data_IF_423686639099
#
_entry.id   IF_423686639099
#
_cell.length_a   1.000
_cell.length_b   1.000
_cell.length_c   1.000
_cell.angle_alpha   90.00
_cell.angle_beta   90.00
_cell.angle_gamma   90.00
#
_symmetry.space_group_name_H-M   'P 1'
#
loop_
_entity.id
_entity.type
_entity.pdbx_description
1 polymer ?
#
# COMPACT_ATOMS: atom_id res chain seq x y z
N UNK A 1 13.41 -8.94 -13.05
CA UNK A 1 12.30 -9.29 -13.82
C UNK A 1 11.20 -9.63 -12.83
N UNK A 2 10.97 -10.58 -12.68
CA UNK A 2 9.38 -10.68 -12.01
C UNK A 2 9.07 -10.22 -10.56
N UNK A 3 10.16 -9.73 -10.03
CA UNK A 3 9.85 -8.65 -8.51
C UNK A 3 9.41 -7.26 -9.07
N UNK A 4 10.10 -6.57 -10.07
CA UNK A 4 10.04 -5.60 -10.58
C UNK A 4 8.94 -5.28 -11.30
N UNK A 5 8.49 -6.10 -12.06
CA UNK A 5 7.92 -5.87 -13.41
C UNK A 5 5.94 -6.15 -12.21
N UNK A 6 6.00 -7.25 -11.40
CA UNK A 6 4.89 -7.24 -10.47
C UNK A 6 4.56 -6.14 -9.79
N UNK A 7 5.85 -5.31 -8.90
CA UNK A 7 5.79 -4.21 -8.10
C UNK A 7 5.11 -3.13 -9.01
N UNK A 8 5.87 -2.83 -10.23
CA UNK A 8 5.45 -1.79 -11.19
C UNK A 8 4.03 -1.84 -11.93
N UNK A 9 3.56 -3.26 -11.96
CA UNK A 9 2.38 -3.74 -12.22
C UNK A 9 1.26 -3.02 -11.00
N UNK A 10 1.63 -3.61 -9.62
CA UNK A 10 0.50 -3.17 -9.32
C UNK A 10 0.47 -1.50 -8.75
N UNK A 11 1.84 -1.22 -8.85
CA UNK A 11 1.68 0.55 -8.60
C UNK A 11 1.13 1.00 -9.82
N UNK A 12 1.42 0.51 -11.02
CA UNK A 12 0.45 1.19 -12.06
C UNK A 12 -1.33 1.05 -11.74
N UNK A 13 -1.50 -0.28 -11.45
CA UNK A 13 -2.90 -0.42 -11.18
C UNK A 13 -3.14 1.10 -9.91
N UNK A 14 -2.73 0.87 -8.96
CA UNK A 14 -2.85 2.28 -7.90
C UNK A 14 -2.73 3.21 -8.42
N UNK A 15 -1.94 3.60 -9.32
CA UNK A 15 -2.06 5.23 -9.75
C UNK A 15 -2.87 5.16 -10.82
N UNK A 16 -3.25 4.46 -11.39
CA UNK A 16 -4.54 4.52 -12.41
C UNK A 16 -6.01 4.48 -11.68
N UNK A 17 -6.05 3.43 -10.49
CA UNK A 17 -6.89 3.27 -9.68
C UNK A 17 -6.97 4.86 -8.64
N UNK A 18 -6.08 5.66 -8.42
CA UNK A 18 -6.16 7.13 -7.57
C UNK A 18 -7.19 7.91 -7.70
N UNK A 19 -7.86 7.78 -9.35
CA UNK A 19 -8.55 8.99 -9.51
C UNK A 19 -10.06 7.79 -8.41
N UNK A 20 -10.03 6.92 -8.65
CA UNK A 20 -11.23 5.92 -8.18
C UNK A 20 -11.29 6.41 -6.69
N UNK A 21 -10.21 5.83 -6.25
CA UNK A 21 -9.45 5.99 -4.76
C UNK A 21 -10.38 7.24 -4.50
N UNK A 22 -9.27 8.67 -4.80
CA UNK A 22 -9.85 9.78 -4.59
C UNK A 22 -11.83 10.21 -4.63
N UNK A 23 -12.23 9.71 -5.76
CA UNK A 23 -13.52 9.83 -6.11
C UNK A 23 -14.40 9.21 -4.92
N UNK A 24 -14.28 7.78 -4.52
CA UNK A 24 -14.77 7.07 -3.42
C UNK A 24 -14.54 7.83 -2.14
N UNK A 25 -13.27 8.33 -1.68
CA UNK A 25 -12.62 9.27 -0.72
C UNK A 25 -13.72 10.06 -0.86
N UNK A 26 -13.85 11.36 -1.84
CA UNK A 26 -14.71 12.52 -1.92
C UNK A 26 -16.26 12.37 -1.45
N UNK A 27 -16.95 11.38 -2.07
CA UNK A 27 -18.32 10.91 -2.12
C UNK A 27 -19.05 10.63 -0.57
N UNK A 28 -20.03 11.53 0.18
CA UNK A 28 -20.08 11.50 1.41
C UNK A 28 -21.60 10.63 1.23
N UNK A 29 -22.20 9.83 -0.24
CA UNK A 29 -23.41 9.57 -0.44
C UNK A 29 -23.26 8.48 0.34
N UNK A 30 -24.55 7.97 1.20
CA UNK A 30 -25.16 6.67 1.45
C UNK A 30 -24.77 5.43 0.37
N UNK A 31 -24.45 5.51 -0.86
CA UNK A 31 -24.64 4.61 -1.90
C UNK A 31 -23.14 5.25 -2.61
N UNK A 32 -22.22 5.10 -2.33
CA UNK A 32 -21.12 5.29 -2.64
C UNK A 32 -20.98 4.37 -4.65
N UNK A 33 -20.72 5.09 -5.09
CA UNK A 33 -20.78 4.11 -6.71
C UNK A 33 -19.40 3.92 -6.79
N UNK A 34 -18.61 4.79 -6.33
CA UNK A 34 -17.07 4.45 -6.54
C UNK A 34 -16.51 3.43 -5.61
N UNK A 35 -17.05 3.37 -4.13
CA UNK A 35 -16.57 2.16 -3.14
C UNK A 35 -16.30 0.35 -4.15
N UNK A 36 -17.16 0.08 -5.05
CA UNK A 36 -17.05 -0.90 -5.55
C UNK A 36 -16.06 -0.81 -6.44
N UNK A 37 -15.73 -0.18 -7.41
CA UNK A 37 -15.07 0.10 -8.38
C UNK A 37 -13.51 0.12 -7.77
N UNK A 38 -13.65 1.25 -6.77
CA UNK A 38 -12.37 1.55 -6.31
C UNK A 38 -11.51 -0.06 -5.58
N UNK A 39 -12.34 -1.25 -5.26
CA UNK A 39 -12.33 -1.91 -3.88
C UNK A 39 -11.73 -3.22 -4.75
N UNK A 40 -12.22 -3.67 -6.41
CA UNK A 40 -11.86 -3.95 -7.31
C UNK A 40 -10.12 -4.02 -7.47
N UNK A 41 -10.05 -2.38 -7.94
CA UNK A 41 -8.59 -2.03 -8.11
C UNK A 41 -7.26 -2.29 -6.88
N UNK A 42 -7.90 -1.84 -5.21
CA UNK A 42 -6.94 -2.06 -4.71
C UNK A 42 -6.89 -3.69 -4.63
N UNK A 43 -7.79 -4.39 -4.80
CA UNK A 43 -7.47 -6.27 -4.31
C UNK A 43 -6.68 -6.32 -5.79
N UNK A 44 -6.94 -6.03 -7.03
CA UNK A 44 -5.63 -6.27 -7.90
C UNK A 44 -4.26 -5.81 -7.39
N UNK A 45 -4.61 -4.40 -7.21
CA UNK A 45 -2.99 -4.05 -6.75
C UNK A 45 -1.90 -4.53 -5.58
N UNK A 46 -3.03 -5.29 -4.78
CA UNK A 46 -2.53 -6.00 -3.13
C UNK A 46 -2.43 -6.94 -4.06
N UNK A 47 -2.69 -7.75 -4.35
CA UNK A 47 -2.33 -9.17 -4.92
C UNK A 47 -1.28 -9.05 -6.16
N UNK A 48 -1.11 -8.23 -6.72
CA UNK A 48 -0.12 -7.76 -8.07
C UNK A 48 1.96 -7.68 -6.74
N UNK A 49 1.24 -6.59 -6.26
CA UNK A 49 2.74 -6.50 -5.17
C UNK A 49 2.90 -7.71 -3.98
N UNK A 50 1.54 -7.75 -3.70
CA UNK A 50 1.84 -9.39 -2.77
C UNK A 50 2.22 -10.76 -3.44
N UNK A 51 1.81 -10.99 -4.68
CA UNK A 51 2.50 -11.95 -5.46
C UNK A 51 3.91 -11.99 -5.70
N UNK A 52 4.44 -10.54 -5.96
CA UNK A 52 5.07 -10.19 -6.04
C UNK A 52 6.40 -10.86 -5.39
N UNK A 53 6.37 -9.97 -3.93
CA UNK A 53 6.86 -10.31 -3.02
C UNK A 53 6.57 -11.64 -2.05
N UNK A 54 5.87 -12.40 -2.64
CA UNK A 54 5.84 -13.94 -2.24
C UNK A 54 6.92 -14.84 -3.13
N UNK A 55 6.58 -14.61 -4.45
CA UNK A 55 7.36 -14.97 -5.23
C UNK A 55 9.00 -15.09 -5.27
N UNK A 56 9.23 -13.52 -5.35
CA UNK A 56 10.63 -13.08 -5.81
C UNK A 56 11.24 -11.96 -4.48
N UNK A 57 10.98 -12.28 -3.57
CA UNK A 57 10.97 -10.81 -2.63
C UNK A 57 12.99 -10.75 -2.45
N UNK A 58 13.32 -9.29 -2.88
CA UNK A 58 14.71 -9.07 -2.96
C UNK A 58 15.24 -8.80 -1.73
N UNK A 59 16.02 -9.81 -1.22
CA UNK A 59 16.68 -9.64 0.07
C UNK A 59 16.09 -9.43 1.42
N UNK A 60 14.97 -10.17 0.96
CA UNK A 60 14.26 -10.70 2.70
C UNK A 60 14.41 -10.49 4.09
N UNK A 61 13.92 -9.93 4.89
CA UNK A 61 13.68 -9.74 6.09
C UNK A 61 14.56 -11.47 6.81
N UNK A 62 15.93 -11.39 7.53
CA UNK A 62 16.54 -12.37 7.93
C UNK A 62 15.64 -12.87 9.38
N UNK A 63 15.46 -12.11 10.26
CA UNK A 63 15.02 -12.92 11.46
C UNK A 63 13.60 -13.46 11.03
N UNK A 64 13.21 -14.67 11.21
CA UNK A 64 12.24 -14.94 11.17
C UNK A 64 11.47 -14.49 11.72
N UNK A 65 10.98 -14.42 12.67
CA UNK A 65 9.50 -13.66 13.85
C UNK A 65 9.01 -12.52 13.06
N UNK A 66 10.25 -11.50 12.60
CA UNK A 66 10.21 -10.42 11.99
C UNK A 66 9.44 -10.38 10.85
N UNK A 67 10.09 -11.69 9.82
CA UNK A 67 9.23 -12.30 8.36
C UNK A 67 8.00 -12.70 8.68
N UNK A 68 7.73 -13.48 9.92
CA UNK A 68 6.11 -13.97 10.08
C UNK A 68 5.15 -12.81 10.59
N UNK A 69 6.08 -11.85 11.15
CA UNK A 69 4.68 -10.83 11.09
C UNK A 69 4.55 -9.76 10.26
N UNK A 70 5.66 -10.07 9.47
CA UNK A 70 5.42 -9.04 7.94
C UNK A 70 4.36 -9.84 7.02
N UNK A 71 4.94 -11.02 6.75
CA UNK A 71 3.91 -12.16 5.95
C UNK A 71 2.13 -12.09 6.79
N UNK A 72 2.13 -12.56 7.95
CA UNK A 72 0.93 -12.47 9.06
C UNK A 72 0.03 -10.70 7.89
N UNK A 73 0.95 -9.93 8.34
CA UNK A 73 0.25 -8.29 8.52
C UNK A 73 -0.10 -7.94 7.08
N UNK A 74 1.02 -8.66 5.91
CA UNK A 74 0.44 -8.34 4.80
C UNK A 74 -0.91 -9.06 4.06
N UNK A 75 -1.02 -10.55 4.39
CA UNK A 75 -2.05 -11.50 4.22
C UNK A 75 -3.25 -11.01 4.64
N UNK A 76 -3.32 -10.53 6.27
CA UNK A 76 -4.69 -10.11 6.81
C UNK A 76 -4.79 -8.60 6.32
N UNK A 77 -4.12 -7.32 5.23
CA UNK A 77 -4.13 -6.47 5.09
C UNK A 77 -5.31 -7.01 3.75
N UNK A 78 -4.64 -8.09 2.73
CA UNK A 78 -5.21 -8.28 1.35
C UNK A 78 -6.55 -8.90 2.25
N UNK A 79 -6.65 -10.02 3.22
CA UNK A 79 -7.67 -10.86 3.22
C UNK A 79 -8.94 -9.52 3.41
N UNK A 80 -8.68 -8.53 4.76
CA UNK A 80 -9.54 -7.43 5.21
C UNK A 80 -10.07 -6.16 4.32
N UNK A 81 -9.07 -6.38 3.09
CA UNK A 81 -9.90 -5.61 1.80
C UNK A 81 -10.56 -6.49 1.09
N UNK A 82 -10.61 -7.50 0.71
CA UNK A 82 -11.45 -8.44 -0.02
C UNK A 82 -12.88 -8.34 1.14
N UNK A 83 -12.62 -8.99 2.33
CA UNK A 83 -13.41 -9.36 2.86
C UNK A 83 -14.90 -7.70 3.68
N UNK A 84 -14.23 -6.71 3.91
CA UNK A 84 -14.61 -5.74 3.87
C UNK A 84 -15.70 -5.07 2.29
N UNK A 85 -14.42 -5.21 1.48
CA UNK A 85 -15.37 -4.75 0.14
C UNK A 85 -16.28 -5.32 -0.49
N UNK A 86 -16.58 -6.63 0.07
CA UNK A 86 -17.42 -7.56 -0.73
C UNK A 86 -19.18 -7.54 0.29
N UNK A 87 -18.71 -6.84 1.65
CA UNK A 87 -20.07 -6.37 2.93
C UNK A 87 -20.20 -4.91 2.53
N UNK A 88 -19.64 -4.34 0.92
CA UNK A 88 -19.82 -2.56 1.11
C UNK A 88 -19.56 -2.02 3.09
N UNK A 89 -18.52 -2.17 3.52
CA UNK A 89 -18.26 -1.95 4.80
C UNK A 89 -16.75 -1.47 4.31
N UNK A 90 -16.58 -0.58 3.99
CA UNK A 90 -15.47 0.64 3.33
C UNK A 90 -15.05 1.30 4.43
N UNK A 91 -15.70 1.79 5.71
CA UNK A 91 -15.31 2.84 6.57
C UNK A 91 -14.56 1.65 7.69
N UNK A 92 -15.10 0.66 7.55
CA UNK A 92 -14.32 -0.68 8.74
C UNK A 92 -13.14 -0.89 8.57
N UNK A 93 -13.42 -1.07 6.89
CA UNK A 93 -12.07 -1.64 6.45
C UNK A 93 -11.34 -0.51 6.58
N UNK A 94 -11.50 0.63 6.11
CA UNK A 94 -10.18 1.93 6.22
C UNK A 94 -9.80 1.69 7.82
N UNK A 95 -10.42 1.74 9.01
CA UNK A 95 -10.10 1.54 10.40
C UNK A 95 -9.13 0.57 10.45
N UNK A 96 -9.76 -0.65 9.94
CA UNK A 96 -8.72 -1.47 10.10
C UNK A 96 -7.35 -2.47 9.20
N UNK A 97 -7.61 -1.40 8.29
CA UNK A 97 -6.30 -1.21 7.21
C UNK A 97 -5.55 -0.19 8.20
N UNK A 98 -5.92 0.57 8.74
CA UNK A 98 -4.74 1.76 9.17
C UNK A 98 -4.22 1.35 10.77
N UNK A 99 -4.76 0.55 11.17
CA UNK A 99 -4.29 -0.46 12.23
C UNK A 99 -3.21 -1.20 11.68
N UNK A 100 -2.99 -1.78 10.87
CA UNK A 100 -2.23 -2.78 10.40
C UNK A 100 -1.39 -1.99 9.71
N UNK A 101 -1.23 -0.85 9.38
CA UNK A 101 -0.24 -0.11 9.38
C UNK A 101 1.21 -0.01 10.17
N UNK A 102 0.83 0.38 12.03
CA UNK A 102 1.93 -0.26 12.73
C UNK A 102 2.27 -1.34 12.64
N UNK A 103 2.27 -2.65 12.74
CA UNK A 103 2.57 -3.35 12.80
C UNK A 103 3.41 -3.73 11.52
N UNK A 104 3.07 -3.33 10.33
CA UNK A 104 3.98 -2.93 8.69
C UNK A 104 4.69 -2.18 9.25
N UNK A 105 5.01 -0.56 9.82
CA UNK A 105 5.65 0.04 9.86
C UNK A 105 7.09 -0.30 10.75
N UNK A 106 6.77 -0.91 11.71
CA UNK A 106 7.68 -2.03 12.79
C UNK A 106 8.89 -2.70 11.94
N UNK A 107 7.87 -3.65 10.60
CA UNK A 107 8.72 -4.73 10.05
C UNK A 107 9.52 -3.99 8.92
N UNK A 108 8.99 -2.80 8.48
CA UNK A 108 9.86 -2.02 7.69
C UNK A 108 11.26 -1.38 8.09
N UNK A 109 11.02 -0.56 9.59
CA UNK A 109 11.84 -0.45 9.69
C UNK A 109 13.30 -0.96 10.50
N UNK A 110 12.63 -2.12 10.89
CA UNK A 110 13.22 -3.51 10.95
C UNK A 110 14.38 -3.87 9.98
N UNK A 111 13.47 -3.88 8.95
CA UNK A 111 14.25 -4.19 7.59
C UNK A 111 15.08 -3.07 6.98
N UNK A 112 14.93 -2.02 6.96
CA UNK A 112 15.75 -0.98 7.47
C UNK A 112 17.26 -1.07 7.89
N UNK A 113 16.79 -1.33 9.32
CA UNK A 113 18.30 -1.51 10.13
C UNK A 113 19.20 -2.97 9.64
N UNK A 114 18.28 -4.13 8.84
CA UNK A 114 18.83 -5.60 8.56
C UNK A 114 20.25 -4.72 7.20
N UNK A 115 19.01 -4.16 6.85
CA UNK A 115 19.60 -3.74 5.10
C UNK A 115 20.87 -2.56 5.54
N UNK A 116 20.94 -1.53 6.60
CA UNK A 116 22.08 -0.64 7.21
C UNK A 116 23.58 -1.21 7.13
N UNK A 117 23.12 -2.91 7.41
CA UNK A 117 24.07 -3.23 7.93
C UNK A 117 24.79 -4.16 6.53
N UNK A 118 24.23 -4.40 5.29
CA UNK A 118 24.45 -4.99 4.22
C UNK A 118 25.20 -4.66 3.56
N UNK A 119 26.33 -4.97 2.36
CA UNK A 119 27.35 -3.75 1.84
C UNK A 119 26.51 -3.79 0.23
N UNK A 120 26.43 -2.19 0.10
CA UNK A 120 26.16 -1.74 -1.31
C UNK A 120 25.72 -2.40 -1.82
N UNK A 121 24.63 -2.75 -2.50
CA UNK A 121 24.33 -3.13 -4.17
C UNK A 121 22.89 -2.79 -4.70
N UNK A 122 22.90 -3.21 -6.20
CA UNK A 122 21.86 -2.59 -6.39
C UNK A 122 20.26 -3.40 -5.77
N UNK A 123 21.00 -4.66 -5.10
CA UNK A 123 19.55 -5.22 -4.34
C UNK A 123 19.20 -4.80 -3.26
N UNK A 124 20.30 -3.81 -2.86
CA UNK A 124 20.15 -3.18 -1.65
C UNK A 124 19.31 -1.72 -1.77
N UNK A 125 19.71 -1.02 -2.83
CA UNK A 125 19.13 0.20 -3.21
C UNK A 125 17.27 -0.80 -3.33
N UNK A 126 17.12 -1.51 -4.31
CA UNK A 126 16.12 -2.11 -4.60
C UNK A 126 15.17 -2.65 -3.43
N UNK A 127 15.80 -3.16 -2.01
CA UNK A 127 14.48 -3.12 -0.93
C UNK A 127 14.67 -2.16 -0.55
N UNK A 128 15.77 -1.24 -0.33
CA UNK A 128 15.65 0.01 0.31
C UNK A 128 14.28 1.03 -0.17
N UNK A 129 14.20 1.24 -1.59
CA UNK A 129 13.19 1.46 -2.28
C UNK A 129 11.59 1.31 -1.86
N UNK A 130 11.36 -0.31 -2.03
CA UNK A 130 10.23 -0.94 -1.47
C UNK A 130 9.86 -0.85 -0.55
N UNK A 131 11.04 -0.98 0.41
CA UNK A 131 10.57 -0.19 1.86
C UNK A 131 10.16 1.18 2.24
N UNK A 132 10.45 2.16 1.37
CA UNK A 132 10.60 3.56 1.08
C UNK A 132 9.02 3.65 1.02
N UNK A 133 8.55 2.91 -0.53
CA UNK A 133 7.10 2.94 -0.75
C UNK A 133 6.30 1.94 -0.04
N UNK A 134 6.51 1.50 0.71
CA UNK A 134 5.76 1.10 1.96
C UNK A 134 5.13 2.24 2.40
N UNK A 135 6.13 3.09 3.63
CA UNK A 135 6.04 4.06 3.93
C UNK A 135 5.32 5.28 3.56
N UNK A 136 5.54 5.44 2.54
CA UNK A 136 4.79 6.56 1.88
C UNK A 136 2.87 6.09 1.58
N UNK A 137 3.08 4.63 1.40
CA UNK A 137 1.43 4.20 1.32
C UNK A 137 0.44 3.83 2.73
N UNK A 138 1.76 3.79 3.95
CA UNK A 138 1.10 3.50 5.11
C UNK A 138 0.64 5.53 5.41
N UNK A 139 1.42 6.15 5.03
CA UNK A 139 0.88 7.81 5.21
C UNK A 139 -0.54 7.88 4.09
N UNK A 140 -0.78 7.22 3.29
CA UNK A 140 -1.69 7.18 2.33
C UNK A 140 -2.82 6.51 2.45
N UNK A 141 -2.59 5.20 3.37
CA UNK A 141 -3.59 4.57 4.08
C UNK A 141 -4.30 4.94 5.42
N UNK A 142 -3.72 5.96 6.27
CA UNK A 142 -3.90 6.32 7.04
C UNK A 142 -4.69 7.98 6.99
N UNK A 143 -4.36 8.74 5.91
CA UNK A 143 -4.70 9.93 5.23
C UNK A 143 -6.23 9.60 4.23
N UNK A 144 -6.54 8.49 3.94
CA UNK A 144 -7.39 7.51 3.62
C UNK A 144 -9.06 7.29 4.31
N UNK A 145 -8.44 7.04 5.35
CA UNK A 145 -8.78 6.75 6.69
C UNK A 145 -9.83 8.09 7.25
N UNK A 146 -8.91 8.81 7.61
CA UNK A 146 -8.93 10.13 8.10
C UNK A 146 -10.59 10.84 6.76
N UNK A 147 -9.89 10.71 5.78
CA UNK A 147 -10.85 11.02 4.28
C UNK A 147 -12.44 10.81 4.29
N UNK A 148 -12.57 9.22 4.77
CA UNK A 148 -14.20 8.86 4.95
C UNK A 148 -14.54 9.66 6.03
N UNK A 149 -13.84 9.27 7.05
CA UNK A 149 -14.77 10.01 8.60
C UNK A 149 -14.73 11.46 8.75
N UNK A 150 -14.15 12.27 7.53
CA UNK A 150 -14.32 13.62 7.54
C UNK A 150 -15.30 14.31 7.04
N UNK A 151 -16.75 14.74 8.01
CA UNK A 151 -17.96 14.58 7.66
C UNK A 151 -18.49 16.62 6.48
N UNK A 152 -16.75 17.40 6.38
CA UNK A 152 -17.04 18.63 6.20
C UNK A 152 -16.11 18.38 4.10
N UNK A 153 -16.87 18.39 2.84
CA UNK A 153 -16.09 18.06 1.50
C UNK A 153 -15.17 19.21 1.81
N UNK A 154 -15.04 20.12 2.54
CA UNK A 154 -13.81 21.39 2.57
C UNK A 154 -12.74 20.85 2.94
N UNK A 155 -12.66 20.40 4.26
CA UNK A 155 -11.64 19.46 4.94
C UNK A 155 -10.90 18.51 4.43
N UNK A 156 -11.97 17.51 4.12
CA UNK A 156 -11.67 16.40 3.40
C UNK A 156 -11.10 16.17 2.03
N UNK A 157 -11.29 17.21 1.34
CA UNK A 157 -10.68 17.56 0.00
C UNK A 157 -8.80 16.87 0.47
N UNK A 158 -8.46 17.93 1.51
CA UNK A 158 -6.87 17.68 2.16
C UNK A 158 -6.40 16.36 2.28
N UNK A 159 -7.33 15.38 3.30
CA UNK A 159 -6.45 14.16 3.25
C UNK A 159 -6.74 13.48 2.53
N UNK A 160 -7.67 13.41 1.43
CA UNK A 160 -7.94 12.48 0.36
C UNK A 160 -6.90 12.91 -1.12
N UNK A 161 -6.55 14.35 -1.04
CA UNK A 161 -5.34 14.78 -2.01
C UNK A 161 -4.02 14.08 -1.38
N UNK A 162 -4.03 13.81 0.11
CA UNK A 162 -2.74 13.39 0.43
C UNK A 162 -2.37 11.81 0.26
N UNK A 163 -3.46 11.27 0.55
CA UNK A 163 -3.58 9.76 -0.15
C UNK A 163 -3.54 9.54 -1.52
N UNK A 164 -3.82 10.39 -2.51
CA UNK A 164 -3.75 10.32 -3.78
C UNK A 164 -2.02 10.91 -4.43
N UNK A 165 -1.45 11.95 -3.75
CA UNK A 165 -0.09 12.11 -3.73
C UNK A 165 0.86 11.08 -3.37
N UNK A 166 0.52 9.95 -2.38
CA UNK A 166 1.08 9.01 -2.02
C UNK A 166 1.24 7.86 -2.85
N UNK A 167 -0.07 7.85 -3.63
CA UNK A 167 -0.21 6.96 -4.72
C UNK A 167 1.06 7.90 -5.86
N UNK A 168 1.35 8.29 -5.92
CA UNK A 168 1.78 9.08 -7.35
C UNK A 168 3.22 9.07 -6.66
N UNK A 169 3.62 9.10 -5.69
CA UNK A 169 5.09 9.21 -5.38
C UNK A 169 5.59 7.55 -5.06
N UNK A 170 4.57 6.63 -4.41
CA UNK A 170 4.77 5.24 -4.23
C UNK A 170 4.84 5.16 -5.82
N UNK A 171 4.10 5.09 -6.84
CA UNK A 171 4.26 4.78 -8.28
C UNK A 171 5.62 5.16 -9.32
N UNK A 172 6.26 6.41 -8.83
CA UNK A 172 7.54 7.11 -9.22
C UNK A 172 8.62 6.10 -8.42
N UNK A 173 8.35 5.39 -7.25
CA UNK A 173 9.74 5.21 -6.58
C UNK A 173 9.36 3.51 -7.09
N UNK A 174 8.64 2.99 -7.36
CA UNK A 174 8.50 1.80 -7.78
C UNK A 174 9.12 2.03 -9.35
N UNK A 175 8.89 2.52 -10.43
CA UNK A 175 9.28 2.51 -11.75
C UNK A 175 11.34 3.27 -11.26
N UNK A 176 11.28 3.99 -10.22
CA UNK A 176 12.81 3.95 -10.09
C UNK A 176 13.63 2.37 -10.03
N UNK A 177 12.61 1.84 -9.29
CA UNK A 177 12.90 0.78 -8.59
C UNK A 177 13.23 -0.65 -10.08
N UNK A 178 12.38 -0.50 -10.98
CA UNK A 178 12.65 -0.97 -12.01
C UNK A 178 13.56 -0.55 -13.04
N UNK A 179 13.89 0.40 -12.89
CA UNK A 179 14.86 1.15 -14.07
C UNK A 179 16.56 0.62 -13.17
N UNK A 180 16.69 0.46 -12.19
CA UNK A 180 17.48 0.21 -11.39
C UNK A 180 18.16 -1.46 -11.70
N UNK A 181 17.53 -2.39 -12.29
CA UNK A 181 17.75 -3.63 -12.17
C UNK A 181 18.61 -3.70 -13.66
#
# INVERSE_FOLDING_TARGET
MIYSTGHALADFVTFMGTFLFFAEAMDVSTTNVFGMPSAIMGVIGALAAGGADFLVAKMPIKNMAVFTMRTITTVTTVLSKIIFSLRSWSEVGAVFNTVLVFPALFCTCYHFYELSKKPVSKMRSLAIIGETSNMVQYVGRISYCVAIFDPEPSTRLTPASVMAGCNVVMFGLETAGALIV
#
